data_IF_612317703694
#
_entry.id   IF_612317703694
#
_cell.length_a   1.000
_cell.length_b   1.000
_cell.length_c   1.000
_cell.angle_alpha   90.00
_cell.angle_beta   90.00
_cell.angle_gamma   90.00
#
_symmetry.space_group_name_H-M   'P 1'
#
loop_
_entity.id
_entity.type
_entity.pdbx_description
1 polymer ?
#
# COMPACT_ATOMS: atom_id res chain seq x y z
N UNK A 1 6.00 -27.87 30.11
CA UNK A 1 6.22 -26.44 29.78
C UNK A 1 5.39 -26.02 28.70
N UNK A 2 4.47 -25.02 28.22
CA UNK A 2 3.71 -24.84 27.29
C UNK A 2 4.35 -23.50 27.27
N UNK A 3 5.30 -22.91 26.11
CA UNK A 3 6.42 -22.41 25.22
C UNK A 3 5.38 -21.36 25.03
N UNK A 4 4.66 -19.88 25.18
CA UNK A 4 4.36 -19.30 24.82
C UNK A 4 5.19 -18.52 23.85
N UNK A 5 4.50 -18.62 22.37
CA UNK A 5 5.19 -17.38 21.43
C UNK A 5 4.25 -16.01 21.35
N UNK A 6 5.26 -15.20 22.35
CA UNK A 6 5.19 -13.97 22.33
C UNK A 6 5.96 -13.32 20.81
N UNK A 7 5.05 -13.56 19.64
CA UNK A 7 5.38 -12.98 18.38
C UNK A 7 4.32 -11.74 18.66
N UNK A 8 5.18 -10.42 18.89
CA UNK A 8 5.20 -9.18 19.14
C UNK A 8 4.67 -8.57 17.73
N UNK A 9 4.16 -9.10 16.39
CA UNK A 9 4.41 -8.36 15.36
C UNK A 9 2.93 -7.73 15.56
N UNK A 10 3.21 -6.11 15.99
CA UNK A 10 2.21 -5.31 16.61
C UNK A 10 1.75 -4.77 14.97
N UNK A 11 -0.14 -5.09 14.96
CA UNK A 11 -0.19 -4.84 13.44
C UNK A 11 -1.13 -3.08 13.27
N UNK A 12 -0.57 -2.54 12.38
CA UNK A 12 -0.76 -1.17 12.05
C UNK A 12 -2.11 -1.20 10.94
N UNK A 13 -2.77 -0.08 10.93
CA UNK A 13 -3.33 0.06 10.08
C UNK A 13 -3.15 1.52 9.40
N UNK A 14 -2.92 0.83 7.52
CA UNK A 14 -2.64 1.79 6.60
C UNK A 14 -3.51 2.28 5.46
N UNK A 15 -3.95 3.64 5.45
CA UNK A 15 -4.53 3.70 4.10
C UNK A 15 -3.54 3.85 2.59
N UNK A 16 -3.76 2.71 1.74
CA UNK A 16 -2.87 3.32 0.62
C UNK A 16 -4.19 3.88 -0.25
N UNK A 17 -2.82 4.66 -1.78
CA UNK A 17 -3.61 5.11 -2.33
C UNK A 17 -3.53 4.19 -3.83
N UNK A 18 -4.93 3.38 -4.03
CA UNK A 18 -4.57 2.77 -5.01
C UNK A 18 -5.05 3.23 -6.68
N UNK A 19 -4.38 2.87 -7.34
CA UNK A 19 -4.34 3.70 -8.99
C UNK A 19 -3.98 2.85 -10.22
N UNK A 20 -4.92 3.74 -11.32
CA UNK A 20 -4.20 2.43 -12.61
C UNK A 20 -3.80 3.89 -13.42
N UNK A 21 -2.68 3.79 -14.23
CA UNK A 21 -2.26 4.49 -15.46
C UNK A 21 -2.60 3.76 -16.39
N UNK A 22 -3.30 4.62 -17.38
CA UNK A 22 -3.98 4.74 -18.61
C UNK A 22 -2.98 4.42 -19.79
N UNK A 23 -1.74 5.25 -20.01
CA UNK A 23 -0.98 5.23 -20.68
C UNK A 23 -0.14 4.17 -20.49
N UNK A 24 0.25 3.09 -19.74
CA UNK A 24 0.84 2.33 -19.50
C UNK A 24 0.23 0.85 -19.33
N UNK A 25 -0.73 1.02 -19.25
CA UNK A 25 -2.07 -0.26 -18.63
C UNK A 25 -1.73 -1.07 -17.51
N UNK A 26 -1.19 0.21 -16.53
CA UNK A 26 -0.69 -0.84 -15.03
C UNK A 26 -1.75 -0.29 -14.18
N UNK A 27 -1.63 -1.10 -12.94
CA UNK A 27 -2.07 -0.99 -11.60
C UNK A 27 -1.32 -0.84 -10.73
N UNK A 28 -1.15 0.25 -9.61
CA UNK A 28 -0.33 0.21 -8.87
C UNK A 28 -0.85 1.17 -6.73
N UNK A 29 -0.01 0.72 -6.05
CA UNK A 29 -0.51 1.27 -5.08
C UNK A 29 1.21 2.70 -4.44
N UNK A 30 0.29 3.40 -4.02
CA UNK A 30 1.18 4.47 -3.03
C UNK A 30 0.68 4.91 -1.65
N UNK A 31 2.11 4.51 -0.94
CA UNK A 31 1.84 4.70 1.25
C UNK A 31 1.55 6.09 1.15
N UNK A 32 0.81 6.43 2.18
CA UNK A 32 0.70 7.70 2.47
C UNK A 32 1.98 8.57 2.74
N UNK A 33 1.94 10.04 2.02
CA UNK A 33 3.32 10.41 2.24
C UNK A 33 3.77 10.61 1.00
N UNK A 34 3.99 9.82 0.37
CA UNK A 34 4.65 10.04 -1.22
C UNK A 34 3.32 10.24 -2.43
N UNK A 35 4.28 10.66 -3.29
CA UNK A 35 3.35 11.34 -4.60
C UNK A 35 2.89 10.19 -5.28
N UNK A 36 1.42 10.34 -5.84
CA UNK A 36 0.61 9.21 -6.91
C UNK A 36 1.09 9.76 -7.89
N UNK A 37 1.80 9.01 -8.68
CA UNK A 37 2.36 8.80 -9.93
C UNK A 37 2.85 7.25 -10.96
N UNK A 38 2.66 7.24 -11.72
CA UNK A 38 3.06 5.96 -12.34
C UNK A 38 4.42 5.76 -11.96
N UNK A 39 4.91 4.64 -11.71
CA UNK A 39 6.54 3.93 -11.57
C UNK A 39 7.07 3.80 -12.72
N UNK A 40 6.20 3.38 -13.84
CA UNK A 40 6.86 3.13 -14.67
C UNK A 40 7.21 4.32 -16.36
N UNK A 41 6.05 5.30 -15.97
CA UNK A 41 6.70 6.56 -16.67
C UNK A 41 6.63 8.22 -16.20
N UNK A 42 6.86 7.97 -14.99
CA UNK A 42 6.24 9.24 -14.11
C UNK A 42 5.17 9.89 -14.60
N UNK A 43 3.97 9.20 -15.20
CA UNK A 43 2.92 9.80 -15.92
C UNK A 43 1.54 10.17 -14.46
N UNK A 44 0.50 11.10 -14.92
CA UNK A 44 -0.61 10.93 -13.77
C UNK A 44 -1.09 9.81 -13.84
N UNK A 45 -1.69 9.52 -12.94
CA UNK A 45 -2.90 8.34 -12.79
C UNK A 45 -4.36 8.47 -12.11
N UNK A 46 -5.16 7.58 -12.53
CA UNK A 46 -6.33 8.15 -12.29
C UNK A 46 -6.72 7.15 -10.21
N UNK A 47 -7.03 7.64 -9.68
CA UNK A 47 -6.89 6.69 -8.34
C UNK A 47 -8.54 6.07 -7.73
N UNK A 48 -8.30 4.65 -7.86
CA UNK A 48 -9.61 4.42 -8.23
C UNK A 48 -10.15 3.97 -6.81
N UNK A 49 -9.38 3.13 -5.68
CA UNK A 49 -9.70 3.51 -4.47
C UNK A 49 -8.37 3.47 -3.63
N UNK A 50 -9.11 4.03 -1.82
CA UNK A 50 -8.22 3.83 -0.87
C UNK A 50 -8.51 2.93 -0.19
N UNK A 51 -7.84 1.64 -0.27
CA UNK A 51 -8.11 0.74 1.09
C UNK A 51 -7.34 1.05 2.27
N UNK A 52 -7.79 0.64 3.04
CA UNK A 52 -6.99 0.60 4.51
C UNK A 52 -6.47 -1.20 5.01
N UNK A 53 -5.49 -1.26 5.05
CA UNK A 53 -4.60 -2.68 5.25
C UNK A 53 -4.54 -2.71 6.38
N UNK A 54 -4.17 -3.99 6.67
CA UNK A 54 -3.40 -4.10 8.15
C UNK A 54 -2.06 -4.70 7.45
N UNK A 55 -1.11 -3.75 7.95
CA UNK A 55 0.19 -4.36 7.95
C UNK A 55 0.65 -4.78 9.36
N UNK A 56 1.87 -5.71 8.91
CA UNK A 56 2.83 -6.56 10.31
C UNK A 56 3.93 -5.63 10.46
N UNK A 57 4.04 -4.57 11.35
CA UNK A 57 4.92 -3.96 11.83
C UNK A 57 6.12 -5.03 12.38
N UNK A 58 7.24 -5.17 12.33
CA UNK A 58 8.35 -5.67 12.69
C UNK A 58 9.51 -4.78 12.88
#
# INVERSE_FOLDING_TARGET
MEAKSDDDGSMEFVVLTAWECASCEVAGRTPPGMAVECWSCGGSVVITARPSIRRLTG
#
